data_IF_144589738744
#
_entry.id   IF_144589738744
#
_cell.length_a   1.000
_cell.length_b   1.000
_cell.length_c   1.000
_cell.angle_alpha   90.00
_cell.angle_beta   90.00
_cell.angle_gamma   90.00
#
_symmetry.space_group_name_H-M   'P 1'
#
loop_
_entity.id
_entity.type
_entity.pdbx_description
1 polymer ?
#
# COMPACT_ATOMS: atom_id res chain seq x y z
N UNK A 1 -8.36 -11.97 34.63
CA UNK A 1 -7.94 -11.30 34.33
C UNK A 1 -9.19 -10.93 33.45
N UNK A 2 -9.83 -10.54 33.84
CA UNK A 2 -11.06 -9.62 33.71
C UNK A 2 -10.91 -8.33 33.16
N UNK A 3 -10.50 -8.43 31.80
CA UNK A 3 -10.76 -7.12 30.83
C UNK A 3 -12.15 -7.09 30.82
N UNK A 4 -12.47 -5.96 31.25
CA UNK A 4 -13.90 -5.07 31.48
C UNK A 4 -13.85 -4.68 30.26
N UNK A 5 -14.29 -5.27 28.96
CA UNK A 5 -14.37 -5.01 27.42
C UNK A 5 -15.67 -4.23 27.53
N UNK A 6 -15.87 -3.17 27.95
CA UNK A 6 -17.15 -2.13 27.62
C UNK A 6 -17.73 -2.88 26.02
N UNK A 7 -18.92 -2.27 25.87
CA UNK A 7 -19.61 -2.63 24.42
C UNK A 7 -19.50 -1.60 23.39
N UNK A 8 -18.29 -0.93 23.36
CA UNK A 8 -17.80 -0.08 23.17
C UNK A 8 -16.16 0.00 22.23
N UNK A 9 -15.61 -1.16 23.35
CA UNK A 9 -14.35 -1.77 22.93
C UNK A 9 -13.99 -2.43 21.62
N UNK A 10 -15.35 -2.74 20.66
CA UNK A 10 -15.11 -3.59 19.71
C UNK A 10 -14.68 -2.58 18.37
N UNK A 11 -15.34 -1.30 18.94
CA UNK A 11 -15.41 -0.42 17.95
C UNK A 11 -14.12 0.41 17.18
N UNK A 12 -12.98 0.24 18.05
CA UNK A 12 -11.18 1.32 17.92
C UNK A 12 -10.53 0.17 17.03
N UNK A 13 -11.29 -1.20 16.18
CA UNK A 13 -10.26 -1.42 15.34
C UNK A 13 -10.76 -1.21 13.96
N UNK A 14 -11.61 -0.11 13.82
CA UNK A 14 -12.24 0.64 12.82
C UNK A 14 -12.08 2.07 12.89
N UNK A 15 -10.40 2.44 12.26
CA UNK A 15 -9.86 4.02 12.44
C UNK A 15 -10.66 4.60 11.03
N UNK A 16 -11.72 5.19 10.81
CA UNK A 16 -12.26 5.99 10.09
C UNK A 16 -11.83 7.18 11.00
N UNK A 17 -10.60 7.61 11.03
CA UNK A 17 -10.52 9.02 11.98
C UNK A 17 -11.05 9.90 10.88
N UNK A 18 -12.39 10.14 11.16
CA UNK A 18 -12.72 11.81 11.07
C UNK A 18 -11.72 12.46 11.90
N UNK A 19 -10.89 13.41 10.86
CA UNK A 19 -10.07 14.04 11.09
C UNK A 19 -8.85 14.75 12.22
N UNK A 20 -8.10 13.48 12.10
CA UNK A 20 -6.61 13.27 12.59
C UNK A 20 -5.92 13.18 11.50
N UNK A 21 -4.97 14.53 11.65
CA UNK A 21 -3.84 14.32 10.80
C UNK A 21 -2.92 12.89 11.15
N UNK A 22 -2.74 12.39 10.12
CA UNK A 22 -1.59 11.58 9.72
C UNK A 22 -0.32 12.25 9.87
N UNK A 23 0.35 11.70 11.00
CA UNK A 23 2.06 12.61 10.82
C UNK A 23 2.51 12.40 9.70
N UNK A 24 3.31 13.31 9.14
CA UNK A 24 4.16 13.52 7.35
C UNK A 24 4.59 12.44 7.46
N UNK A 25 5.70 11.86 8.74
CA UNK A 25 6.58 10.90 8.44
C UNK A 25 5.55 9.35 8.01
N UNK A 26 4.91 9.25 9.29
CA UNK A 26 3.75 8.34 8.92
C UNK A 26 2.82 7.66 7.33
N UNK A 27 2.75 9.37 7.09
CA UNK A 27 2.36 9.36 5.66
C UNK A 27 2.65 9.00 4.57
N UNK A 28 4.34 9.76 4.55
CA UNK A 28 5.29 9.04 3.60
C UNK A 28 5.93 7.53 3.55
N UNK A 29 5.81 7.02 5.03
CA UNK A 29 6.28 5.90 5.09
C UNK A 29 4.81 4.85 4.67
N UNK A 30 3.30 5.14 4.83
CA UNK A 30 2.49 4.18 4.38
C UNK A 30 2.53 4.78 2.44
N UNK A 31 2.92 5.76 1.99
CA UNK A 31 3.10 6.13 0.62
C UNK A 31 4.37 4.94 -0.15
N UNK A 32 5.15 5.10 0.77
CA UNK A 32 6.26 4.31 -0.03
C UNK A 32 6.19 2.77 0.02
N UNK A 33 5.53 2.42 1.18
CA UNK A 33 5.13 0.75 1.04
C UNK A 33 3.69 0.48 -0.09
N UNK A 34 2.76 1.72 -0.21
CA UNK A 34 1.77 1.02 -0.93
C UNK A 34 1.69 1.32 -2.39
N UNK A 35 1.99 2.56 -2.61
CA UNK A 35 1.91 3.55 -3.38
C UNK A 35 3.00 3.71 -4.08
N UNK A 36 4.00 3.84 -3.86
CA UNK A 36 5.57 3.66 -4.77
C UNK A 36 6.05 2.71 -5.37
N UNK A 37 4.85 1.89 -6.14
CA UNK A 37 5.60 0.68 -6.60
C UNK A 37 5.48 1.11 -7.91
N UNK A 38 6.37 0.40 -9.19
CA UNK A 38 5.93 0.06 -10.54
C UNK A 38 4.68 -1.37 -10.72
N UNK A 39 4.37 -1.37 -11.90
CA UNK A 39 3.01 -2.17 -12.45
C UNK A 39 3.82 -2.77 -13.64
N UNK A 40 3.79 -4.26 -13.85
CA UNK A 40 3.82 -4.47 -14.99
C UNK A 40 2.61 -4.42 -15.92
N UNK A 41 3.14 -3.69 -17.36
CA UNK A 41 1.69 -3.64 -17.90
C UNK A 41 1.04 -5.20 -18.64
N UNK A 42 1.83 -5.60 -18.77
CA UNK A 42 1.84 -7.52 -19.23
C UNK A 42 0.84 -8.12 -18.45
N UNK A 43 0.98 -8.24 -16.95
CA UNK A 43 0.46 -8.80 -16.23
C UNK A 43 -0.20 -8.18 -14.87
N UNK A 44 -0.08 -6.61 -15.07
CA UNK A 44 -0.56 -6.25 -13.82
C UNK A 44 0.36 -6.04 -12.19
N UNK A 45 0.90 -7.18 -12.15
CA UNK A 45 1.82 -7.03 -11.07
C UNK A 45 2.37 -6.07 -10.28
N UNK A 46 2.76 -5.90 -9.36
CA UNK A 46 3.27 -4.56 -8.58
C UNK A 46 4.42 -5.47 -7.68
N UNK A 47 5.70 -4.71 -8.85
CA UNK A 47 7.29 -4.63 -8.21
C UNK A 47 7.81 -3.09 -7.96
N UNK A 48 8.98 -3.29 -7.03
CA UNK A 48 9.80 -2.50 -6.54
C UNK A 48 9.94 -1.31 -7.49
N UNK A 49 9.65 0.32 -6.85
CA UNK A 49 10.31 1.28 -8.03
C UNK A 49 11.32 1.76 -8.59
N UNK A 50 12.14 0.61 -7.97
CA UNK A 50 13.65 0.87 -8.60
C UNK A 50 13.82 -0.38 -9.39
N UNK A 51 12.79 -1.14 -9.95
CA UNK A 51 13.38 -2.49 -10.83
C UNK A 51 12.72 -1.72 -12.40
N UNK A 52 13.77 -2.31 -13.29
CA UNK A 52 13.88 -1.84 -14.66
C UNK A 52 13.09 -2.74 -16.12
N UNK A 53 13.02 -4.01 -15.22
CA UNK A 53 12.67 -5.71 -15.46
C UNK A 53 11.58 -5.58 -14.50
N UNK A 54 10.26 -6.23 -15.09
CA UNK A 54 9.56 -7.28 -14.51
C UNK A 54 9.91 -9.14 -13.91
N UNK A 55 9.78 -8.73 -12.74
CA UNK A 55 10.12 -10.04 -11.87
C UNK A 55 9.38 -11.40 -12.73
N UNK A 56 8.29 -11.63 -13.20
CA UNK A 56 7.26 -12.49 -13.63
C UNK A 56 8.05 -12.96 -15.02
N UNK A 57 8.84 -14.68 -14.78
CA UNK A 57 9.14 -15.18 -16.34
C UNK A 57 8.00 -15.36 -17.39
N UNK A 58 6.84 -15.59 -16.84
CA UNK A 58 5.39 -15.70 -17.71
C UNK A 58 5.63 -14.31 -18.84
N UNK A 59 5.91 -13.30 -18.42
CA UNK A 59 5.84 -11.92 -19.50
C UNK A 59 7.14 -11.54 -20.02
N UNK A 60 8.10 -12.44 -19.59
CA UNK A 60 9.30 -12.66 -20.54
C UNK A 60 10.34 -11.78 -19.81
N UNK A 61 9.71 -11.63 -18.41
CA UNK A 61 10.87 -10.25 -17.84
C UNK A 61 10.80 -9.19 -18.62
N UNK A 62 9.40 -8.70 -18.74
CA UNK A 62 9.29 -7.45 -19.69
C UNK A 62 9.71 -5.98 -18.95
N UNK A 63 10.36 -5.61 -19.52
CA UNK A 63 10.90 -3.51 -19.56
C UNK A 63 9.42 -2.77 -19.50
N UNK A 64 8.25 -2.99 -19.95
CA UNK A 64 7.00 -2.29 -20.36
C UNK A 64 6.29 -2.48 -19.13
N UNK A 65 6.84 -1.21 -17.95
CA UNK A 65 6.50 -0.76 -16.83
C UNK A 65 5.76 0.47 -16.58
N UNK A 66 5.13 0.59 -15.48
CA UNK A 66 4.66 2.22 -15.69
C UNK A 66 4.21 2.21 -13.67
N UNK A 67 4.04 3.45 -13.32
CA UNK A 67 3.87 4.10 -11.82
C UNK A 67 2.43 3.38 -12.08
N UNK A 68 2.32 3.00 -10.25
CA UNK A 68 0.97 2.90 -9.74
C UNK A 68 0.17 4.11 -9.61
N UNK A 69 -0.76 4.14 -10.14
CA UNK A 69 -1.60 4.97 -10.10
C UNK A 69 -1.90 5.80 -8.43
N UNK A 70 -1.50 6.82 -8.41
CA UNK A 70 -1.55 7.63 -6.84
C UNK A 70 -3.08 8.11 -6.82
N UNK A 71 -3.84 7.59 -5.61
CA UNK A 71 -4.42 8.36 -4.97
C UNK A 71 -5.04 9.94 -5.38
N UNK A 72 -6.05 10.49 -5.63
CA UNK A 72 -5.83 12.05 -5.02
C UNK A 72 -6.27 12.01 -3.85
#
# INVERSE_FOLDING_TARGET
ADYNIQKESTLHLVLCVRGGLIEPLLKALALTYNCEKMICQKFYDCIPPCATNCCKCKCGHSSQLQPKMKIK
#
